data_IF_256912748890
#
_entry.id   IF_256912748890
#
_cell.length_a   1.000
_cell.length_b   1.000
_cell.length_c   1.000
_cell.angle_alpha   90.00
_cell.angle_beta   90.00
_cell.angle_gamma   90.00
#
_symmetry.space_group_name_H-M   'P 1'
#
loop_
_entity.id
_entity.type
_entity.pdbx_description
1 polymer ?
#
# COMPACT_ATOMS: atom_id res chain seq x y z
N UNK A 1 -5.15 11.03 -9.02
CA UNK A 1 -6.16 11.68 -8.03
C UNK A 1 -5.60 12.73 -6.78
N UNK A 2 -6.49 13.33 -6.49
CA UNK A 2 -5.93 14.32 -5.56
C UNK A 2 -6.40 14.55 -4.47
N UNK A 3 -5.71 15.06 -3.27
CA UNK A 3 -6.37 14.90 -1.60
C UNK A 3 -5.40 15.89 -1.35
N UNK A 4 -6.11 16.54 -0.22
CA UNK A 4 -6.32 17.36 0.83
C UNK A 4 -5.94 16.79 2.35
N UNK A 5 -4.58 16.83 2.86
CA UNK A 5 -4.16 16.40 4.06
C UNK A 5 -4.22 17.52 4.88
N UNK A 6 -4.30 17.41 5.83
CA UNK A 6 -4.25 18.51 7.36
C UNK A 6 -4.41 17.75 8.50
N UNK A 7 -3.69 18.37 9.64
CA UNK A 7 -4.10 18.37 10.98
C UNK A 7 -4.70 19.54 11.69
N UNK A 8 -5.56 18.90 13.65
CA UNK A 8 -6.30 20.02 13.80
C UNK A 8 -6.90 20.75 12.97
N UNK A 9 -8.26 19.88 12.25
CA UNK A 9 -9.28 20.90 11.74
C UNK A 9 -10.22 21.87 12.14
N UNK A 10 -10.44 22.85 11.66
CA UNK A 10 -11.43 23.54 12.30
C UNK A 10 -12.79 23.29 11.80
N UNK A 11 -13.34 22.27 12.78
CA UNK A 11 -14.51 21.86 12.54
C UNK A 11 -15.76 22.41 11.80
N UNK A 12 -15.54 23.78 12.08
CA UNK A 12 -16.55 24.91 12.06
C UNK A 12 -16.62 24.93 10.25
N UNK A 13 -15.57 24.92 9.67
CA UNK A 13 -15.55 24.71 8.34
C UNK A 13 -14.69 23.85 7.54
N UNK A 14 -14.27 22.85 8.36
CA UNK A 14 -13.67 21.91 7.68
C UNK A 14 -14.49 20.20 8.03
N UNK A 15 -13.86 19.06 7.18
CA UNK A 15 -14.83 18.39 7.90
C UNK A 15 -13.62 16.60 7.47
N UNK A 16 -12.96 16.52 8.33
CA UNK A 16 -12.38 15.22 7.95
C UNK A 16 -13.06 14.18 7.79
N UNK A 17 -12.82 12.71 6.90
CA UNK A 17 -13.19 11.64 5.97
C UNK A 17 -12.12 10.66 6.48
N UNK A 18 -10.89 10.55 6.65
CA UNK A 18 -10.34 9.76 7.42
C UNK A 18 -9.16 10.11 8.36
N UNK A 19 -8.30 9.69 9.10
CA UNK A 19 -7.37 9.81 9.94
C UNK A 19 -5.96 8.76 9.29
N UNK A 20 -4.64 8.82 9.15
CA UNK A 20 -3.70 8.70 8.82
C UNK A 20 -2.91 8.16 9.85
N UNK A 21 -3.17 6.98 10.70
CA UNK A 21 -2.77 6.85 12.23
C UNK A 21 -1.15 5.85 12.25
N UNK A 22 -1.34 5.04 10.86
CA UNK A 22 0.08 4.45 10.45
C UNK A 22 0.98 4.41 9.18
N UNK A 23 1.69 4.70 9.16
CA UNK A 23 2.48 4.64 7.29
C UNK A 23 3.66 3.33 7.27
N UNK A 24 3.76 2.30 6.49
CA UNK A 24 4.74 2.07 6.55
C UNK A 24 5.34 1.19 5.25
N UNK A 25 6.08 1.07 4.96
CA UNK A 25 7.38 0.38 3.36
C UNK A 25 7.85 -0.78 3.92
N UNK A 26 7.48 -1.61 3.31
CA UNK A 26 9.11 -2.76 3.45
C UNK A 26 9.19 -3.33 2.26
N UNK A 27 10.21 -3.83 1.42
CA UNK A 27 11.19 -4.83 0.80
C UNK A 27 10.78 -6.17 0.90
N UNK A 28 9.78 -6.86 0.08
CA UNK A 28 9.84 -8.01 -0.54
C UNK A 28 11.52 -8.72 -0.34
N UNK A 29 11.39 -9.98 0.78
CA UNK A 29 12.37 -11.10 0.28
C UNK A 29 11.68 -11.40 -1.21
N UNK A 30 13.01 -11.91 -2.02
CA UNK A 30 13.11 -12.77 -3.00
C UNK A 30 12.56 -11.30 -4.38
N UNK A 31 12.45 -10.42 -4.04
CA UNK A 31 11.44 -10.06 -4.95
C UNK A 31 12.51 -8.93 -5.95
N UNK A 32 13.98 -8.50 -5.66
CA UNK A 32 15.07 -8.40 -6.74
C UNK A 32 14.28 -8.38 -8.41
N UNK A 33 14.28 -7.52 -9.24
CA UNK A 33 13.81 -7.80 -10.51
C UNK A 33 12.47 -8.02 -11.00
N UNK A 34 11.17 -7.70 -9.81
CA UNK A 34 10.05 -8.38 -10.00
C UNK A 34 9.11 -7.56 -10.80
N UNK A 35 9.84 -6.22 -10.84
CA UNK A 35 8.89 -4.92 -11.06
C UNK A 35 10.31 -3.96 -12.24
N UNK A 36 10.47 -4.43 -12.98
CA UNK A 36 11.96 -3.32 -13.51
C UNK A 36 11.06 -2.44 -14.64
N UNK A 37 11.33 -1.03 -13.99
CA UNK A 37 11.38 -0.10 -15.34
C UNK A 37 12.79 0.33 -15.92
N UNK A 38 12.61 0.60 -17.12
CA UNK A 38 13.89 1.04 -17.99
C UNK A 38 13.34 2.28 -18.57
N UNK A 39 13.95 2.50 -18.82
CA UNK A 39 13.83 4.32 -19.50
C UNK A 39 15.11 4.27 -20.73
N UNK A 40 14.95 4.81 -21.66
CA UNK A 40 15.66 4.67 -22.79
C UNK A 40 15.28 5.13 -23.91
N UNK A 41 15.92 5.62 -25.07
CA UNK A 41 15.47 6.62 -26.15
C UNK A 41 13.93 6.26 -26.92
N UNK A 42 13.56 4.85 -26.90
CA UNK A 42 12.13 5.06 -27.20
C UNK A 42 11.10 4.97 -25.81
N UNK A 43 11.37 5.35 -24.69
CA UNK A 43 10.67 5.42 -23.67
C UNK A 43 10.40 4.65 -22.51
N UNK A 44 9.78 4.81 -21.77
CA UNK A 44 9.70 3.54 -20.65
C UNK A 44 9.30 2.54 -21.45
N UNK A 45 10.08 1.46 -20.66
CA UNK A 45 9.72 -0.22 -20.81
C UNK A 45 9.84 -0.54 -19.53
N UNK A 46 8.65 -1.82 -19.52
CA UNK A 46 8.49 -2.44 -18.08
C UNK A 46 8.54 -3.41 -18.23
N UNK A 47 9.02 -4.92 -17.35
CA UNK A 47 9.52 -6.20 -17.22
C UNK A 47 8.55 -6.60 -15.83
N UNK A 48 7.78 -7.32 -16.37
CA UNK A 48 7.37 -7.76 -15.48
C UNK A 48 7.21 -9.61 -14.97
N UNK A 49 7.65 -9.62 -14.02
CA UNK A 49 7.71 -11.15 -13.18
C UNK A 49 6.58 -11.68 -13.26
N UNK A 50 6.26 -13.10 -13.81
CA UNK A 50 4.55 -13.21 -13.52
C UNK A 50 4.00 -13.73 -12.20
N UNK A 51 5.37 -13.86 -11.46
CA UNK A 51 5.01 -14.39 -9.74
C UNK A 51 4.87 -12.98 -8.79
N UNK A 52 4.63 -11.88 -9.32
CA UNK A 52 4.47 -10.57 -8.63
C UNK A 52 3.51 -10.56 -7.57
N UNK A 53 1.82 -11.04 -7.62
CA UNK A 53 1.03 -11.76 -6.89
C UNK A 53 1.79 -12.47 -6.01
N UNK A 54 2.26 -13.55 -6.43
CA UNK A 54 2.52 -14.52 -5.27
C UNK A 54 3.40 -14.03 -4.01
N UNK A 55 4.20 -13.15 -4.44
CA UNK A 55 4.94 -12.54 -3.57
C UNK A 55 4.82 -11.61 -2.52
N UNK A 56 3.26 -10.65 -3.49
CA UNK A 56 3.11 -10.00 -2.35
C UNK A 56 1.84 -10.75 -1.27
N UNK A 57 1.15 -12.07 -1.69
CA UNK A 57 0.47 -12.57 -0.73
C UNK A 57 0.86 -13.33 -0.04
N UNK A 58 1.99 -13.96 -0.50
CA UNK A 58 3.22 -14.28 0.83
C UNK A 58 3.64 -13.64 2.02
N UNK A 59 3.62 -12.44 1.73
CA UNK A 59 4.64 -11.64 2.51
C UNK A 59 3.52 -10.29 3.02
N UNK A 60 1.98 -10.44 2.87
CA UNK A 60 1.54 -9.47 3.47
C UNK A 60 0.79 -9.29 4.50
N UNK A 61 0.67 -10.06 4.83
CA UNK A 61 0.25 -10.56 6.43
C UNK A 61 1.54 -10.03 7.57
N UNK A 62 2.71 -9.84 7.25
CA UNK A 62 3.54 -9.38 8.26
C UNK A 62 3.32 -8.00 8.01
N UNK A 63 3.53 -6.97 7.16
CA UNK A 63 3.21 -5.63 7.05
C UNK A 63 1.55 -5.72 7.71
N UNK A 64 0.45 -6.49 7.97
CA UNK A 64 -0.81 -6.01 8.82
C UNK A 64 -0.57 -6.32 10.26
N UNK A 65 0.20 -6.88 9.91
CA UNK A 65 0.71 -7.62 11.78
C UNK A 65 1.55 -6.25 12.45
N UNK A 66 2.61 -5.57 11.57
CA UNK A 66 3.43 -4.70 12.40
C UNK A 66 2.57 -3.40 12.41
N UNK A 67 0.79 -3.05 11.42
CA UNK A 67 0.45 -1.91 11.73
C UNK A 67 -0.63 -2.11 12.46
N UNK A 68 -1.55 -3.30 12.72
CA UNK A 68 -2.43 -3.28 13.72
C UNK A 68 -2.36 -4.09 14.64
N UNK A 69 -1.24 -4.77 15.26
CA UNK A 69 -0.79 -5.74 16.30
C UNK A 69 -1.15 -4.54 17.61
N UNK A 70 -0.32 -3.21 17.36
CA UNK A 70 -0.42 -2.26 18.62
C UNK A 70 -1.81 -1.36 18.59
N UNK A 71 -3.08 -1.78 17.70
CA UNK A 71 -4.39 -1.60 17.89
C UNK A 71 -5.17 -2.53 18.22
N UNK A 72 -4.31 -3.82 18.35
CA UNK A 72 -5.33 -5.18 18.69
C UNK A 72 -6.04 -5.52 17.94
N UNK A 73 -6.19 -5.32 16.84
CA UNK A 73 -6.90 -5.42 15.42
C UNK A 73 -5.88 -6.92 15.21
N UNK A 74 -6.83 -8.43 14.81
CA UNK A 74 -6.40 -9.43 13.73
C UNK A 74 -7.26 -10.16 13.35
N UNK A 75 -8.07 -9.79 13.42
CA UNK A 75 -9.04 -10.12 12.12
C UNK A 75 -9.19 -9.30 11.14
N UNK A 76 -8.65 -9.92 10.32
CA UNK A 76 -8.34 -8.98 8.87
C UNK A 76 -10.06 -8.58 7.97
N UNK A 77 -11.47 -9.52 8.33
CA UNK A 77 -12.65 -8.95 7.63
C UNK A 77 -13.51 -7.88 8.61
N UNK A 78 -12.90 -7.69 9.87
CA UNK A 78 -13.32 -6.45 10.79
C UNK A 78 -12.95 -5.14 10.00
N UNK A 79 -11.69 -5.05 9.15
CA UNK A 79 -11.55 -3.80 8.32
C UNK A 79 -12.20 -3.45 6.98
N UNK A 80 -11.71 -2.29 6.58
CA UNK A 80 -12.03 -1.58 5.35
C UNK A 80 -11.11 -2.22 4.57
N UNK A 81 -10.64 -2.34 3.21
CA UNK A 81 -9.92 -2.27 2.52
C UNK A 81 -9.70 -0.88 1.44
N UNK A 82 -8.63 -0.67 1.25
CA UNK A 82 -8.01 0.21 -0.20
C UNK A 82 -6.82 -0.36 -0.75
N UNK A 83 -6.69 -1.35 -1.40
CA UNK A 83 -5.80 -1.90 -2.73
C UNK A 83 -5.53 -1.32 -4.11
N UNK A 84 -4.03 -1.15 -3.94
CA UNK A 84 -3.96 -0.91 -5.71
C UNK A 84 -4.59 -2.33 -6.58
N UNK A 85 -5.42 -1.59 -7.42
CA UNK A 85 -5.99 -3.06 -8.68
C UNK A 85 -4.73 -2.91 -9.88
N UNK A 86 -3.95 -3.70 -9.35
CA UNK A 86 -2.81 -3.87 -10.22
C UNK A 86 -2.97 -5.28 -11.09
N UNK A 87 -3.88 -5.75 -10.81
CA UNK A 87 -4.41 -6.52 -11.97
C UNK A 87 -5.68 -7.13 -10.89
N UNK A 88 -6.64 -8.41 -12.07
CA UNK A 88 -7.43 -9.09 -11.44
C UNK A 88 -7.26 -10.28 -10.43
#
# INVERSE_FOLDING_TARGET
GAVIVGSDPDLSVERPLYELVWTGATLLPDSEGAIDGHLREVGLTFHLLKDVPGLISKNIEKSLKEAFTPLGISDWNSIFWIAHPGGP
#
